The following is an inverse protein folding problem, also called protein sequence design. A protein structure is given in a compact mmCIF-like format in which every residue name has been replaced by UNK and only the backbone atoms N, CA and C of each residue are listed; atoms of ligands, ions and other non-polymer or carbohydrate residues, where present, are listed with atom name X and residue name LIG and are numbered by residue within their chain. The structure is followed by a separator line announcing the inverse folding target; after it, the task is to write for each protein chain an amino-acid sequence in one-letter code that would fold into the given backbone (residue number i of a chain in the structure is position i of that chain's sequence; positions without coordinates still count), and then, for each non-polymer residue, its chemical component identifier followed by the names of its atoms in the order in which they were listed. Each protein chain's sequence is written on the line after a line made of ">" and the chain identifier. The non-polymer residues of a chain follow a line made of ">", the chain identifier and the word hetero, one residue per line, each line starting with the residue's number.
data_IF_066888105455
#
_entry.id   IF_066888105455
#
_cell.length_a   1.000
_cell.length_b   1.000
_cell.length_c   1.000
_cell.angle_alpha   90.00
_cell.angle_beta   90.00
_cell.angle_gamma   90.00
#
_symmetry.space_group_name_H-M   'P 1'
#
loop_
_entity.id
_entity.type
_entity.pdbx_description
1 polymer ?
#
# COMPACT_ATOMS: atom_id res chain seq x y z
N UNK A 1 1.72 -53.58 -9.67
CA UNK A 1 1.93 -53.51 -11.07
C UNK A 1 1.82 -52.09 -11.42
N UNK A 2 2.54 -51.66 -11.76
CA UNK A 2 2.43 -50.15 -12.42
C UNK A 2 1.34 -50.00 -13.54
N UNK A 3 0.01 -49.37 -13.61
CA UNK A 3 -0.16 -49.52 -14.72
C UNK A 3 -0.05 -48.65 -15.68
N UNK A 4 1.05 -47.73 -15.99
CA UNK A 4 1.74 -47.46 -17.27
C UNK A 4 3.03 -47.97 -17.99
N UNK A 5 3.31 -48.19 -19.02
CA UNK A 5 4.14 -49.37 -19.77
C UNK A 5 5.57 -48.54 -19.63
N UNK A 6 7.00 -49.49 -19.80
CA UNK A 6 8.15 -48.96 -19.64
C UNK A 6 7.77 -47.63 -20.86
N UNK A 7 7.59 -47.52 -22.25
CA UNK A 7 7.73 -47.35 -22.84
C UNK A 7 7.24 -45.29 -22.34
N UNK A 8 5.76 -45.67 -22.16
CA UNK A 8 5.35 -44.53 -21.35
C UNK A 8 6.48 -43.85 -20.09
N UNK A 9 6.88 -44.75 -19.48
CA UNK A 9 7.53 -44.26 -18.29
C UNK A 9 8.66 -43.44 -18.79
N UNK A 10 9.44 -44.02 -19.81
CA UNK A 10 10.59 -43.66 -20.33
C UNK A 10 10.23 -41.97 -21.30
N UNK A 11 9.23 -41.91 -21.87
CA UNK A 11 8.51 -40.37 -22.56
C UNK A 11 8.65 -39.39 -21.59
N UNK A 12 7.74 -39.70 -20.38
CA UNK A 12 7.65 -38.83 -19.50
C UNK A 12 8.62 -38.44 -18.82
N UNK A 13 9.87 -39.53 -18.12
CA UNK A 13 10.92 -39.10 -17.67
C UNK A 13 11.59 -38.43 -18.78
N UNK A 14 12.24 -38.67 -19.95
CA UNK A 14 12.51 -37.80 -20.67
C UNK A 14 11.83 -36.12 -20.45
N UNK A 15 10.81 -35.93 -20.68
CA UNK A 15 10.20 -34.55 -20.69
C UNK A 15 10.16 -34.17 -19.38
N UNK A 16 10.13 -34.19 -18.20
CA UNK A 16 10.52 -34.39 -16.82
C UNK A 16 11.99 -33.63 -17.11
N UNK A 17 12.58 -34.49 -17.28
CA UNK A 17 14.18 -33.81 -17.76
C UNK A 17 14.68 -33.16 -17.81
N UNK A 18 14.13 -32.71 -19.55
CA UNK A 18 13.86 -31.41 -20.23
C UNK A 18 13.58 -30.34 -19.51
N UNK A 19 12.29 -30.42 -18.74
CA UNK A 19 11.21 -29.06 -18.12
C UNK A 19 12.57 -28.71 -16.99
N UNK A 20 13.12 -29.70 -16.10
CA UNK A 20 14.24 -29.92 -15.12
C UNK A 20 15.17 -28.55 -15.41
N UNK A 21 15.83 -29.28 -16.72
CA UNK A 21 17.02 -28.22 -17.47
C UNK A 21 16.42 -26.98 -17.82
N UNK A 22 14.99 -26.63 -18.16
CA UNK A 22 14.73 -25.55 -18.26
C UNK A 22 14.41 -25.12 -17.22
N UNK A 23 13.84 -25.00 -16.33
CA UNK A 23 13.64 -24.72 -14.98
C UNK A 23 14.90 -23.70 -14.06
N UNK A 24 15.52 -24.85 -14.48
CA UNK A 24 17.27 -24.23 -13.62
C UNK A 24 17.89 -23.83 -14.43
N UNK A 25 17.75 -23.55 -15.69
CA UNK A 25 18.01 -22.50 -16.78
C UNK A 25 17.36 -20.97 -16.39
N UNK A 26 15.93 -21.10 -16.06
CA UNK A 26 14.76 -19.97 -15.88
C UNK A 26 15.71 -19.04 -14.61
N UNK A 27 15.69 -19.75 -13.72
CA UNK A 27 16.27 -19.85 -11.64
C UNK A 27 17.55 -18.61 -11.61
N UNK A 28 18.66 -19.45 -12.72
CA UNK A 28 20.10 -18.42 -12.83
C UNK A 28 19.86 -17.55 -13.38
N UNK A 29 18.70 -17.27 -14.52
CA UNK A 29 18.49 -15.88 -15.17
C UNK A 29 18.08 -15.45 -14.72
N UNK A 30 16.86 -15.49 -13.82
CA UNK A 30 15.94 -14.69 -12.80
C UNK A 30 16.71 -14.05 -11.49
N UNK A 31 17.95 -14.78 -10.92
CA UNK A 31 18.59 -14.32 -10.02
C UNK A 31 19.59 -13.25 -10.56
N UNK A 32 19.74 -12.91 -11.99
CA UNK A 32 20.65 -11.80 -12.45
C UNK A 32 19.42 -10.83 -12.47
N UNK A 33 18.33 -10.91 -12.72
CA UNK A 33 17.77 -9.78 -12.59
C UNK A 33 17.00 -9.25 -10.96
N UNK A 34 17.61 -9.24 -10.43
CA UNK A 34 17.97 -7.83 -9.30
C UNK A 34 16.70 -7.94 -8.38
N UNK A 35 15.78 -9.23 -8.21
CA UNK A 35 15.66 -9.77 -6.54
C UNK A 35 16.74 -10.08 -5.80
N UNK A 36 17.79 -10.64 -6.12
CA UNK A 36 18.80 -10.10 -5.12
C UNK A 36 19.38 -8.79 -4.21
N UNK A 37 19.41 -7.84 -5.33
CA UNK A 37 19.60 -6.23 -5.01
C UNK A 37 18.69 -5.66 -4.57
N UNK A 38 18.99 -4.52 -3.64
CA UNK A 38 18.60 -3.81 -3.04
C UNK A 38 17.38 -3.45 -4.05
N UNK A 39 16.05 -2.93 -3.56
CA UNK A 39 15.00 -2.11 -4.22
C UNK A 39 15.64 -0.80 -5.17
N UNK A 40 16.33 0.12 -3.93
CA UNK A 40 17.78 0.92 -3.92
C UNK A 40 18.63 1.40 -5.04
N UNK A 41 19.21 0.07 -5.25
CA UNK A 41 20.27 -0.15 -6.38
C UNK A 41 19.59 -0.32 -7.85
N UNK A 42 18.55 -0.97 -7.71
CA UNK A 42 17.21 -1.28 -8.58
C UNK A 42 17.02 -0.09 -9.04
N UNK A 43 15.95 0.73 -8.52
CA UNK A 43 15.79 1.94 -8.96
C UNK A 43 16.91 3.38 -9.18
N UNK A 44 18.06 3.05 -8.47
CA UNK A 44 19.37 4.30 -8.80
C UNK A 44 19.55 5.19 -7.81
N UNK A 45 17.86 5.07 -6.87
CA UNK A 45 17.27 6.06 -5.75
C UNK A 45 18.16 6.09 -4.54
N UNK A 46 19.07 7.14 -4.29
CA UNK A 46 19.10 7.19 -2.70
C UNK A 46 18.05 7.36 -1.71
N UNK A 47 16.96 8.07 -1.62
CA UNK A 47 15.68 7.91 -1.06
C UNK A 47 14.38 7.74 -1.58
N UNK A 48 13.49 7.34 -0.61
CA UNK A 48 11.77 6.93 -1.12
C UNK A 48 11.29 8.12 -0.85
N UNK A 49 11.69 9.00 -0.23
CA UNK A 49 11.09 10.30 0.04
C UNK A 49 10.88 11.17 -0.87
N UNK A 50 11.70 11.32 -1.97
CA UNK A 50 11.55 12.01 -3.17
C UNK A 50 10.85 11.79 -4.17
N UNK A 51 9.78 10.40 -4.32
CA UNK A 51 9.09 9.79 -5.24
C UNK A 51 7.51 10.26 -4.93
N UNK A 52 6.80 10.62 -5.94
CA UNK A 52 5.63 10.46 -6.26
C UNK A 52 5.26 9.34 -5.09
N UNK A 53 3.98 9.17 -4.41
CA UNK A 53 3.62 7.24 -3.81
C UNK A 53 3.36 6.69 -4.81
N UNK A 54 2.63 7.31 -6.06
CA UNK A 54 2.19 6.53 -6.99
C UNK A 54 3.42 5.41 -8.30
N UNK A 55 4.40 6.13 -7.56
CA UNK A 55 5.28 5.35 -8.73
C UNK A 55 6.50 4.36 -7.50
N UNK A 56 6.47 4.22 -6.70
CA UNK A 56 6.81 3.98 -5.62
C UNK A 56 5.79 2.83 -5.04
N UNK A 57 4.70 2.92 -5.48
CA UNK A 57 3.59 1.46 -5.52
C UNK A 57 3.53 0.46 -6.67
N UNK A 58 3.92 1.58 -7.61
CA UNK A 58 4.16 1.13 -9.41
C UNK A 58 5.78 0.03 -8.92
N UNK A 59 6.89 0.35 -8.65
CA UNK A 59 7.72 -0.29 -8.66
C UNK A 59 7.85 -1.65 -7.55
N UNK A 60 7.08 -1.42 -6.35
CA UNK A 60 6.80 -2.29 -5.59
C UNK A 60 5.78 -3.65 -6.30
N UNK A 61 4.87 -3.22 -7.08
CA UNK A 61 4.14 -4.25 -7.89
C UNK A 61 4.22 -4.56 -8.94
N UNK A 62 5.30 -4.46 -9.25
CA UNK A 62 6.52 -5.13 -10.26
C UNK A 62 7.44 -5.79 -9.68
N UNK A 63 7.62 -5.60 -8.63
CA UNK A 63 8.64 -6.54 -7.55
C UNK A 63 7.86 -7.53 -6.55
N UNK A 64 6.84 -7.72 -6.47
CA UNK A 64 5.63 -8.71 -5.76
C UNK A 64 5.74 -9.23 -7.02
N UNK A 65 4.99 -9.07 -8.27
CA UNK A 65 4.82 -9.60 -9.59
C UNK A 65 6.03 -10.84 -9.91
N UNK A 66 7.35 -10.15 -9.95
CA UNK A 66 8.49 -10.92 -10.01
C UNK A 66 8.52 -12.04 -8.90
N UNK A 67 8.29 -11.75 -7.68
CA UNK A 67 8.67 -13.09 -6.65
C UNK A 67 7.72 -13.90 -6.86
N UNK A 68 6.51 -13.53 -6.83
CA UNK A 68 5.39 -14.44 -7.21
C UNK A 68 5.66 -15.72 -8.63
N UNK A 69 6.20 -14.96 -9.80
CA UNK A 69 6.74 -15.52 -10.81
C UNK A 69 7.90 -16.91 -9.95
N UNK A 70 8.76 -16.05 -8.77
CA UNK A 70 10.10 -16.86 -9.01
C UNK A 70 9.31 -17.80 -8.22
N UNK A 71 8.71 -17.81 -6.87
CA UNK A 71 8.01 -18.99 -6.12
C UNK A 71 7.00 -19.72 -6.80
N UNK A 72 6.56 -19.30 -7.75
CA UNK A 72 5.92 -20.42 -8.74
C UNK A 72 6.61 -21.71 -9.95
N UNK A 73 8.43 -21.02 -9.70
CA UNK A 73 8.87 -21.70 -10.45
C UNK A 73 9.88 -22.16 -9.64
N UNK A 74 9.91 -22.07 -8.55
CA UNK A 74 10.47 -23.06 -7.50
C UNK A 74 9.91 -24.01 -6.88
N UNK A 75 8.21 -23.36 -7.16
CA UNK A 75 7.50 -24.76 -6.60
C UNK A 75 7.51 -26.39 -8.02
N UNK A 76 7.66 -25.85 -8.77
CA UNK A 76 7.23 -26.34 -9.85
C UNK A 76 8.56 -27.06 -10.25
N UNK A 77 9.66 -26.57 -10.50
CA UNK A 77 10.85 -27.20 -9.93
C UNK A 77 11.00 -28.34 -8.99
N UNK A 78 10.72 -28.60 -7.30
CA UNK A 78 10.43 -29.18 -6.76
C UNK A 78 9.37 -30.27 -6.83
N UNK A 79 8.33 -30.26 -7.83
CA UNK A 79 7.15 -31.24 -8.44
C UNK A 79 8.21 -31.75 -9.11
N UNK A 80 8.78 -31.47 -9.92
CA UNK A 80 9.24 -32.04 -10.96
C UNK A 80 10.40 -32.81 -10.40
N UNK A 81 11.76 -32.77 -9.51
CA UNK A 81 12.25 -33.61 -8.65
C UNK A 81 11.29 -34.59 -8.39
N UNK A 82 10.27 -34.23 -7.37
CA UNK A 82 9.61 -35.29 -6.75
C UNK A 82 9.42 -36.29 -7.72
N UNK A 83 8.97 -35.88 -8.89
CA UNK A 83 8.35 -36.75 -10.13
C UNK A 83 9.67 -38.01 -10.26
N UNK A 84 10.68 -37.13 -10.80
CA UNK A 84 11.62 -37.65 -11.29
C UNK A 84 12.21 -39.40 -10.08
N UNK A 85 12.08 -38.63 -8.32
CA UNK A 85 12.46 -39.31 -8.06
C UNK A 85 11.65 -40.11 -7.43
N UNK A 86 10.28 -40.29 -7.67
CA UNK A 86 8.89 -41.34 -7.68
C UNK A 86 9.10 -42.21 -8.73
N UNK A 87 9.69 -41.93 -9.68
CA UNK A 87 9.67 -42.72 -11.08
C UNK A 87 11.08 -43.63 -10.59
N UNK A 88 12.45 -43.09 -10.13
CA UNK A 88 13.61 -43.70 -9.66
C UNK A 88 12.84 -45.26 -8.33
N UNK A 89 11.95 -44.36 -7.47
CA UNK A 89 11.22 -45.06 -6.61
C UNK A 89 10.50 -46.08 -7.04
N UNK A 90 9.86 -46.28 -8.12
CA UNK A 90 8.36 -46.55 -8.73
C UNK A 90 7.18 -46.59 -8.27
N UNK A 91 7.25 -45.62 -7.62
CA UNK A 91 6.14 -45.35 -7.09
C UNK A 91 5.27 -43.99 -8.53
N UNK A 92 5.62 -43.31 -9.36
CA UNK A 92 4.87 -42.68 -10.31
C UNK A 92 4.30 -43.11 -10.63
N UNK A 93 3.34 -41.72 -10.72
CA UNK A 93 1.56 -42.05 -11.22
C UNK A 93 0.59 -42.90 -10.48
N UNK A 94 0.98 -42.65 -9.02
CA UNK A 94 0.56 -42.70 -8.27
C UNK A 94 -0.39 -41.51 -6.99
N UNK A 95 -1.87 -41.39 -6.93
CA UNK A 95 -2.04 -40.05 -6.10
C UNK A 95 -1.44 -40.73 -5.10
N UNK A 96 -1.16 -39.02 -4.40
CA UNK A 96 -0.44 -39.32 -2.73
C UNK A 96 -1.65 -39.16 -1.65
N UNK A 97 -2.71 -38.91 -2.06
CA UNK A 97 -3.90 -38.87 -1.44
C UNK A 97 -4.92 -39.92 -0.95
N UNK A 98 -5.38 -40.36 -2.40
CA UNK A 98 -6.09 -41.14 -2.59
C UNK A 98 -5.68 -42.67 -2.55
N UNK A 99 -4.03 -42.74 -3.09
CA UNK A 99 -3.47 -44.20 -3.47
C UNK A 99 -3.78 -44.61 -5.12
N UNK A 100 -4.41 -44.15 -5.40
CA UNK A 100 -5.40 -44.54 -6.64
C UNK A 100 -4.25 -43.74 -8.03
N UNK A 101 -4.11 -44.87 -9.27
CA UNK A 101 -3.72 -44.88 -10.19
C UNK A 101 -3.89 -43.23 -10.62
N UNK A 102 -2.69 -42.58 -11.31
CA UNK A 102 -3.08 -41.29 -12.43
C UNK A 102 -3.45 -41.54 -13.45
N UNK A 103 -4.60 -41.36 -14.46
CA UNK A 103 -4.56 -41.95 -15.57
C UNK A 103 -3.50 -41.26 -16.70
N UNK A 104 -2.92 -41.99 -17.72
CA UNK A 104 -1.65 -41.63 -18.83
C UNK A 104 -2.19 -40.03 -19.65
N UNK A 105 -3.06 -40.49 -19.85
CA UNK A 105 -3.76 -38.77 -20.62
C UNK A 105 -3.63 -37.35 -19.96
N UNK A 106 -3.48 -37.55 -18.06
CA UNK A 106 -3.37 -36.34 -17.12
C UNK A 106 -1.42 -36.24 -17.12
N UNK A 107 -0.90 -37.50 -16.93
CA UNK A 107 0.27 -37.15 -17.14
C UNK A 107 1.11 -37.06 -17.94
N UNK A 108 0.49 -37.34 -19.37
CA UNK A 108 0.78 -36.49 -20.37
C UNK A 108 0.98 -34.86 -20.89
N UNK A 109 -0.04 -34.70 -20.25
CA UNK A 109 -0.31 -33.14 -19.95
C UNK A 109 0.15 -32.23 -19.30
N UNK A 110 0.60 -33.08 -17.60
CA UNK A 110 1.10 -32.25 -16.39
C UNK A 110 1.87 -33.65 -15.79
N UNK A 111 3.15 -33.74 -16.64
CA UNK A 111 3.80 -34.90 -15.90
C UNK A 111 4.52 -34.69 -14.50
N UNK A 112 4.34 -33.53 -13.83
CA UNK A 112 4.71 -33.05 -13.19
C UNK A 112 3.71 -33.50 -11.63
N UNK A 113 2.41 -33.73 -12.21
CA UNK A 113 1.27 -33.81 -11.16
C UNK A 113 1.58 -35.08 -9.87
N UNK A 114 0.87 -34.56 -8.75
CA UNK A 114 1.38 -35.73 -7.92
C UNK A 114 -0.59 -36.18 -7.30
N UNK A 115 -1.54 -35.93 -8.12
CA UNK A 115 -2.79 -35.95 -7.59
C UNK A 115 -3.53 -36.43 -8.70
N UNK A 116 -4.87 -37.23 -8.26
CA UNK A 116 -5.49 -37.20 -9.66
C UNK A 116 -6.40 -36.01 -9.50
N UNK A 117 -7.37 -36.10 -10.59
CA UNK A 117 -8.32 -34.70 -10.64
C UNK A 117 -8.90 -34.67 -9.58
N UNK A 118 -9.59 -35.48 -8.67
CA UNK A 118 -10.31 -35.46 -7.56
C UNK A 118 -9.54 -34.57 -6.33
N UNK A 119 -8.29 -34.89 -6.22
CA UNK A 119 -8.03 -34.65 -4.54
C UNK A 119 -6.64 -33.95 -5.31
N UNK A 120 -6.84 -32.86 -6.38
CA UNK A 120 -5.98 -31.75 -7.06
C UNK A 120 -6.47 -30.86 -5.90
N UNK A 121 -5.22 -30.07 -4.90
CA UNK A 121 -5.63 -29.14 -4.10
C UNK A 121 -5.95 -27.74 -4.65
N UNK A 122 -7.45 -27.54 -5.03
CA UNK A 122 -7.72 -26.68 -5.10
C UNK A 122 -7.32 -25.28 -4.88
N UNK A 123 -6.35 -24.43 -5.17
CA UNK A 123 -5.78 -23.01 -4.80
C UNK A 123 -7.26 -22.33 -4.40
N UNK A 124 -6.90 -22.00 -3.28
CA UNK A 124 -7.99 -21.68 -2.65
C UNK A 124 -7.32 -20.13 -2.76
N UNK A 125 -7.97 -19.29 -4.02
CA UNK A 125 -8.16 -17.78 -4.03
C UNK A 125 -8.20 -17.36 -2.70
N UNK A 126 -7.55 -16.72 -1.81
CA UNK A 126 -7.67 -16.15 -0.52
C UNK A 126 -9.07 -15.53 -0.60
N UNK A 127 -10.34 -15.20 -0.34
CA UNK A 127 -10.93 -14.45 -0.09
C UNK A 127 -11.00 -13.45 0.49
N UNK A 128 -9.97 -13.93 2.26
CA UNK A 128 -9.50 -13.37 3.33
C UNK A 128 -8.81 -11.65 2.59
N UNK A 129 -9.76 -10.62 2.56
CA UNK A 129 -9.34 -9.24 2.09
C UNK A 129 -8.17 -8.88 3.11
N UNK A 130 -7.40 -8.04 2.79
CA UNK A 130 -6.45 -7.54 3.84
C UNK A 130 -6.32 -7.48 4.89
N UNK A 131 -6.21 -7.21 6.54
CA UNK A 131 -6.24 -6.91 7.26
C UNK A 131 -6.44 -5.64 7.56
N UNK A 132 -5.93 -4.98 6.67
CA UNK A 132 -6.08 -3.34 6.86
C UNK A 132 -6.80 -2.68 6.05
N UNK A 133 -8.05 -3.53 5.42
CA UNK A 133 -8.69 -3.08 4.84
C UNK A 133 -10.40 -3.50 6.54
N UNK A 134 -10.02 -4.25 7.33
CA UNK A 134 -11.08 -4.27 8.45
C UNK A 134 -10.63 -2.84 9.37
N UNK A 135 -9.24 -2.68 9.01
CA UNK A 135 -8.76 -1.20 9.73
C UNK A 135 -8.78 0.37 9.50
N UNK A 136 -9.03 -0.43 8.24
CA UNK A 136 -9.45 1.23 7.16
C UNK A 136 -10.45 1.02 6.56
N UNK A 137 -11.80 -0.03 7.15
CA UNK A 137 -12.92 0.17 6.54
C UNK A 137 -14.01 0.93 7.75
N UNK A 138 -15.12 1.77 6.70
CA UNK A 138 -15.04 2.53 5.51
C UNK A 138 -13.11 3.03 4.75
N UNK A 139 -13.31 3.26 4.17
CA UNK A 139 -12.35 3.97 3.36
C UNK A 139 -11.84 5.40 3.20
N UNK A 140 -11.31 5.69 3.78
CA UNK A 140 -10.66 7.18 4.35
C UNK A 140 -11.78 7.89 4.44
N UNK A 141 -13.32 7.51 4.86
CA UNK A 141 -13.89 7.95 5.46
C UNK A 141 -14.16 7.80 7.06
N UNK A 142 -12.90 7.11 7.94
CA UNK A 142 -13.18 6.52 9.42
C UNK A 142 -13.52 7.84 10.20
N UNK A 143 -12.20 9.11 10.00
CA UNK A 143 -11.96 9.97 11.08
C UNK A 143 -12.55 11.05 9.97
N UNK A 144 -13.31 11.33 9.13
CA UNK A 144 -14.49 12.78 8.58
C UNK A 144 -15.43 12.23 9.34
N UNK A 145 -15.94 13.24 10.08
CA UNK A 145 -16.92 13.40 11.05
C UNK A 145 -18.02 14.33 10.95
N UNK A 146 -17.62 15.28 9.18
CA UNK A 146 -18.62 16.41 8.63
C UNK A 146 -20.04 16.50 8.68
N UNK A 147 -20.27 14.81 8.39
CA UNK A 147 -22.03 14.06 8.43
C UNK A 147 -22.19 14.41 9.78
N UNK A 148 -21.73 14.52 11.21
CA UNK A 148 -21.96 14.79 12.68
C UNK A 148 -21.56 16.37 12.94
N UNK A 149 -22.48 16.83 13.32
CA UNK A 149 -21.91 18.14 14.47
C UNK A 149 -20.99 17.47 15.21
N UNK A 150 -19.85 17.57 14.92
CA UNK A 150 -18.47 17.18 15.56
C UNK A 150 -17.69 18.26 15.43
N UNK A 151 -17.23 18.98 16.12
CA UNK A 151 -16.70 20.25 15.59
C UNK A 151 -14.95 20.29 16.30
N UNK A 152 -14.46 19.17 17.06
CA UNK A 152 -13.24 18.78 17.01
C UNK A 152 -12.30 17.68 16.24
N UNK A 153 -11.08 18.45 16.20
CA UNK A 153 -10.24 18.06 15.21
C UNK A 153 -10.27 16.66 14.60
N UNK A 154 -10.27 16.37 14.04
CA UNK A 154 -11.14 14.92 12.89
C UNK A 154 -9.66 15.02 12.08
N UNK A 155 -9.80 13.61 10.47
CA UNK A 155 -9.44 12.91 10.13
C UNK A 155 -9.38 14.25 8.55
N UNK A 156 -10.42 14.82 8.48
CA UNK A 156 -10.48 15.85 7.55
C UNK A 156 -9.42 17.32 8.05
N UNK A 157 -9.79 17.94 9.25
CA UNK A 157 -8.64 19.02 9.67
C UNK A 157 -7.36 18.04 9.64
N UNK A 158 -7.07 17.34 9.55
CA UNK A 158 -5.62 16.44 9.58
C UNK A 158 -5.33 16.62 8.05
N UNK A 159 -6.61 15.97 7.21
CA UNK A 159 -5.95 15.96 5.59
C UNK A 159 -5.77 17.28 4.96
N UNK A 160 -6.84 18.47 5.56
CA UNK A 160 -6.63 20.16 4.77
C UNK A 160 -5.34 20.90 5.23
N UNK A 161 -4.44 20.35 6.68
CA UNK A 161 -3.59 20.77 6.90
C UNK A 161 -1.96 20.36 6.49
N UNK A 162 -2.26 19.31 5.70
CA UNK A 162 -1.57 18.20 5.05
C UNK A 162 -1.34 18.95 3.36
N UNK A 163 -2.53 18.77 2.99
CA UNK A 163 -2.79 20.04 1.45
C UNK A 163 -2.48 21.01 1.60
N UNK A 164 -2.70 22.07 2.81
CA UNK A 164 -2.04 23.01 2.82
C UNK A 164 -0.43 23.33 2.22
N UNK A 165 0.33 22.36 2.54
CA UNK A 165 1.63 22.47 1.78
C UNK A 165 1.57 21.63 0.43
N UNK A 166 1.19 21.51 -0.38
CA UNK A 166 0.83 21.12 -1.64
C UNK A 166 0.37 20.05 -1.32
N UNK A 167 -0.22 19.17 -2.73
CA UNK A 167 -0.93 18.07 -3.09
C UNK A 167 0.12 17.53 -4.84
N UNK A 168 -0.62 16.69 -5.18
CA UNK A 168 -0.12 16.38 -6.47
C UNK A 168 -1.49 16.43 -7.18
N UNK A 169 -2.49 17.58 -6.61
CA UNK A 169 -3.60 17.62 -7.75
C UNK A 169 -3.08 19.07 -8.68
N UNK A 170 -3.26 18.83 -9.36
CA UNK A 170 -3.72 20.27 -10.49
C UNK A 170 -4.71 21.12 -10.38
N UNK A 171 -5.20 22.87 -10.52
CA UNK A 171 -6.37 23.31 -10.55
C UNK A 171 -7.10 22.92 -11.05
N UNK A 172 -7.22 21.97 -12.15
CA UNK A 172 -8.42 21.71 -12.89
C UNK A 172 -9.09 19.86 -12.21
N UNK A 173 -8.61 19.59 -11.25
CA UNK A 173 -8.78 18.46 -9.94
C UNK A 173 -8.88 19.34 -8.93
N UNK A 174 -8.97 20.38 -8.85
CA UNK A 174 -9.35 20.99 -7.20
C UNK A 174 -10.76 20.67 -6.99
N UNK A 175 -11.35 20.74 -5.99
CA UNK A 175 -13.05 20.68 -5.11
C UNK A 175 -13.76 22.34 -5.69
N UNK A 176 -12.68 23.55 -5.46
CA UNK A 176 -13.43 24.35 -5.71
C UNK A 176 -13.89 24.86 -7.02
N UNK A 177 -14.72 26.00 -7.33
CA UNK A 177 -15.16 26.26 -8.61
C UNK A 177 -14.22 26.93 -9.64
N UNK A 178 -13.56 27.92 -8.52
CA UNK A 178 -12.53 28.94 -9.23
C UNK A 178 -11.38 28.95 -9.12
N UNK A 179 -10.60 27.84 -8.75
CA UNK A 179 -9.45 28.02 -8.52
C UNK A 179 -8.64 27.89 -9.67
N UNK A 180 -7.72 28.72 -10.08
CA UNK A 180 -6.92 29.40 -11.49
C UNK A 180 -5.21 29.34 -10.54
N UNK A 181 -4.98 28.86 -9.82
CA UNK A 181 -3.17 28.89 -9.25
C UNK A 181 -3.60 27.86 -8.42
N UNK A 182 -2.23 27.47 -8.13
CA UNK A 182 -1.55 26.29 -7.25
C UNK A 182 -1.80 26.61 -5.38
N UNK A 183 -1.51 27.80 -5.78
CA UNK A 183 -1.07 28.15 -4.32
C UNK A 183 -2.80 28.73 -3.76
N UNK A 184 -4.23 28.29 -4.56
CA UNK A 184 -5.32 28.70 -4.07
C UNK A 184 -5.94 27.27 -4.19
N UNK A 185 -5.52 26.03 -4.27
CA UNK A 185 -5.97 24.74 -3.88
C UNK A 185 -6.28 24.00 -3.04
N UNK A 186 -6.00 24.64 -1.95
CA UNK A 186 -6.42 24.48 -0.33
C UNK A 186 -8.17 24.34 -0.64
N UNK A 187 -8.49 23.55 0.22
CA UNK A 187 -10.22 23.40 0.70
C UNK A 187 -10.81 24.11 1.58
N UNK A 188 -11.45 25.34 1.86
CA UNK A 188 -12.42 26.16 2.46
C UNK A 188 -10.94 27.12 3.07
N UNK A 189 -9.90 27.55 2.47
CA UNK A 189 -9.14 28.77 2.13
C UNK A 189 -9.53 29.78 3.59
N UNK A 190 -9.23 29.96 4.66
CA UNK A 190 -9.39 31.09 5.35
C UNK A 190 -10.65 30.56 5.92
N UNK A 191 -11.39 29.77 6.19
CA UNK A 191 -12.82 29.60 7.17
C UNK A 191 -12.46 28.90 8.03
N UNK A 192 -11.55 27.64 8.03
CA UNK A 192 -11.61 26.62 9.16
C UNK A 192 -10.58 27.31 10.36
N UNK A 193 -11.61 27.06 11.57
CA UNK A 193 -10.71 27.21 12.92
C UNK A 193 -10.27 26.36 12.95
N UNK A 194 -9.66 25.34 12.57
CA UNK A 194 -8.73 24.36 13.20
C UNK A 194 -9.32 23.72 14.09
N UNK A 195 -10.63 23.46 14.00
CA UNK A 195 -11.47 22.20 15.11
C UNK A 195 -11.56 23.22 16.29
N UNK A 196 -11.96 24.26 16.20
CA UNK A 196 -12.39 24.81 17.76
C UNK A 196 -13.82 25.57 17.12
N UNK A 197 -14.22 25.65 17.97
CA UNK A 197 -15.61 26.14 18.47
C UNK A 197 -15.93 28.07 17.96
N UNK A 198 -14.81 28.74 18.92
CA UNK A 198 -14.61 30.03 18.54
C UNK A 198 -13.05 30.29 18.50
N UNK A 199 -12.92 31.18 17.12
CA UNK A 199 -11.67 31.74 16.89
C UNK A 199 -10.79 31.87 17.91
N UNK A 200 -11.11 32.61 19.30
CA UNK A 200 -10.30 33.09 20.30
C UNK A 200 -10.19 31.75 21.06
N UNK A 201 -10.26 30.57 20.95
CA UNK A 201 -10.06 29.55 22.04
C UNK A 201 -8.59 28.85 21.05
N UNK A 202 -8.25 29.09 20.16
CA UNK A 202 -7.20 28.96 19.24
C UNK A 202 -5.81 29.51 20.12
N UNK A 203 -6.12 30.72 20.72
CA UNK A 203 -4.98 31.43 20.81
C UNK A 203 -5.18 31.89 22.43
N UNK A 204 -6.19 31.57 22.94
CA UNK A 204 -6.26 32.09 24.41
C UNK A 204 -6.30 30.89 24.97
N UNK A 205 -5.16 30.91 25.78
CA UNK A 205 -4.34 29.75 27.11
C UNK A 205 -4.67 30.18 28.48
N UNK A 206 -4.49 29.24 29.37
CA UNK A 206 -4.64 29.62 31.00
C UNK A 206 -3.49 28.63 31.44
N UNK A 207 -3.29 29.27 32.70
CA UNK A 207 -2.08 28.20 33.45
C UNK A 207 -3.05 27.27 34.26
N UNK A 208 -2.38 26.15 35.03
CA UNK A 208 -2.53 25.08 35.13
C UNK A 208 -4.22 25.46 36.18
N UNK A 209 -3.33 26.36 36.83
CA UNK A 209 -4.99 26.90 37.75
C UNK A 209 -6.15 27.53 37.72
N UNK A 210 -5.99 28.32 36.20
CA UNK A 210 -7.14 28.44 35.98
C UNK A 210 -7.04 30.37 35.95
N UNK A 211 -6.18 30.75 36.77
CA UNK A 211 -5.97 32.24 37.20
C UNK A 211 -5.75 33.33 36.29
N UNK A 212 -4.58 32.80 35.53
CA UNK A 212 -4.16 33.75 34.65
C UNK A 212 -4.27 33.16 32.90
N UNK A 213 -5.33 34.15 32.54
CA UNK A 213 -5.10 33.74 31.30
C UNK A 213 -4.17 34.76 30.25
N UNK A 214 -3.64 33.98 29.16
CA UNK A 214 -2.71 34.82 28.20
C UNK A 214 -2.82 34.49 26.80
N UNK A 215 -2.28 35.31 26.15
CA UNK A 215 -2.71 34.53 24.33
C UNK A 215 -1.37 34.40 23.95
N UNK A 216 -1.57 33.64 23.29
CA UNK A 216 -0.04 32.55 22.82
C UNK A 216 -0.48 33.24 20.98
N UNK A 217 0.80 33.75 20.74
CA UNK A 217 0.51 34.65 19.55
C UNK A 217 1.06 33.68 18.36
N UNK A 218 0.24 33.18 18.13
CA UNK A 218 -0.12 32.35 16.44
C UNK A 218 -0.29 33.30 15.41
N UNK A 219 -0.32 32.49 14.00
CA UNK A 219 -0.88 33.48 12.59
C UNK A 219 -2.00 33.45 12.83
N UNK A 220 -2.84 32.77 13.88
CA UNK A 220 -4.48 33.10 13.53
C UNK A 220 -5.33 34.03 14.63
N UNK A 221 -4.23 34.66 15.90
CA UNK A 221 -4.18 35.59 16.29
C UNK A 221 -3.77 37.18 15.81
N UNK A 222 -2.99 36.88 14.60
CA UNK A 222 -2.55 38.13 14.12
C UNK A 222 -3.71 38.11 12.82
N UNK A 223 -5.00 37.04 11.76
CA UNK A 223 -5.62 37.24 11.22
C UNK A 223 -6.62 37.56 11.88
N UNK A 224 -6.87 36.95 13.17
CA UNK A 224 -8.04 37.52 13.79
C UNK A 224 -8.30 39.17 14.06
N UNK A 225 -6.99 39.81 14.47
CA UNK A 225 -6.86 40.92 14.75
C UNK A 225 -7.24 41.45 13.45
N UNK A 226 -6.27 41.37 12.11
CA UNK A 226 -6.58 41.73 11.14
C UNK A 226 -8.37 42.03 10.59
N UNK A 227 -9.07 40.89 10.58
CA UNK A 227 -9.97 40.38 10.38
C UNK A 227 -11.43 41.76 11.09
N UNK A 228 -10.41 42.41 12.21
CA UNK A 228 -11.21 43.36 12.98
C UNK A 228 -12.44 43.16 13.77
N UNK A 229 -11.93 41.47 14.32
CA UNK A 229 -13.08 40.92 14.70
C UNK A 229 -12.95 41.00 16.46
N UNK A 230 -11.66 41.15 16.76
CA UNK A 230 -11.26 41.30 17.56
C UNK A 230 -10.93 42.70 18.85
N UNK A 231 -11.79 42.59 19.79
CA UNK A 231 -11.76 43.28 20.88
C UNK A 231 -10.39 43.25 21.67
N UNK A 232 -9.41 44.85 21.52
CA UNK A 232 -8.04 44.43 22.10
C UNK A 232 -7.98 44.25 23.74
N UNK A 233 -9.16 44.15 24.23
CA UNK A 233 -9.47 43.83 25.72
C UNK A 233 -8.90 42.30 26.32
N UNK A 234 -8.90 41.31 24.91
CA UNK A 234 -7.45 40.24 25.44
C UNK A 234 -6.45 40.32 25.39
N UNK A 235 -5.81 41.19 24.80
CA UNK A 235 -4.63 41.23 25.18
C UNK A 235 -4.27 42.56 25.59
N UNK A 236 -3.95 42.34 26.95
CA UNK A 236 -3.47 43.39 27.90
C UNK A 236 -1.69 43.79 27.69
N UNK A 237 -1.61 43.49 26.64
CA UNK A 237 -0.32 44.22 25.68
C UNK A 237 -0.63 44.45 24.33
N UNK A 238 -1.42 44.69 23.72
CA UNK A 238 -1.48 44.96 22.77
C UNK A 238 -1.14 46.55 22.37
N UNK A 239 -0.25 46.91 21.73
CA UNK A 239 -0.71 48.43 21.34
C UNK A 239 -1.25 48.29 19.90
N UNK A 240 -2.18 49.28 20.05
CA UNK A 240 -3.40 49.95 18.59
C UNK A 240 -2.86 50.16 17.50
N UNK A 241 -1.50 50.66 17.55
CA UNK A 241 -0.33 51.12 16.59
C UNK A 241 0.94 50.49 15.85
N UNK A 242 1.01 49.16 16.04
CA UNK A 242 2.06 47.93 15.82
C UNK A 242 1.46 47.50 14.50
N UNK A 243 0.76 48.07 13.93
CA UNK A 243 0.46 47.19 12.38
C UNK A 243 1.55 47.13 11.59
N UNK A 244 2.69 47.62 11.89
CA UNK A 244 3.50 48.43 11.13
C UNK A 244 5.02 46.73 10.82
N UNK A 245 5.05 46.03 11.62
CA UNK A 245 6.09 44.82 11.27
C UNK A 245 5.38 43.65 10.58
N UNK A 246 5.47 43.87 8.81
CA UNK A 246 5.02 42.98 7.79
C UNK A 246 6.55 41.76 8.38
N UNK A 247 6.45 40.71 8.53
CA UNK A 247 7.15 39.59 8.56
C UNK A 247 6.89 39.11 6.84
N UNK A 248 8.52 39.43 6.02
CA UNK A 248 9.27 38.96 5.17
C UNK A 248 9.11 37.17 5.11
#
# INVERSE_FOLDING_TARGET
>A
MSHLTQEQLNNLQQKLMDRKVELERRMVYNDQHGLGESERDMTGELSHIDNHPGDLASEMFEREKDLALQDRVDQELQRVIFSLEAIHHGRYGVCLTCGQPIPYERLEVLPDTQYCVKDTPRERVSRDRPVEEEVLAPAFGKSSMDEHEYAAFDGEDAWQIVESWGNSNSPALAEGNEIDSYNEMDIENGDDQGGFVEVYENFVATNIDGSEVFIVRSPQYVDYLNRGEGSYLLDPHGDPDDDNESFS
#
